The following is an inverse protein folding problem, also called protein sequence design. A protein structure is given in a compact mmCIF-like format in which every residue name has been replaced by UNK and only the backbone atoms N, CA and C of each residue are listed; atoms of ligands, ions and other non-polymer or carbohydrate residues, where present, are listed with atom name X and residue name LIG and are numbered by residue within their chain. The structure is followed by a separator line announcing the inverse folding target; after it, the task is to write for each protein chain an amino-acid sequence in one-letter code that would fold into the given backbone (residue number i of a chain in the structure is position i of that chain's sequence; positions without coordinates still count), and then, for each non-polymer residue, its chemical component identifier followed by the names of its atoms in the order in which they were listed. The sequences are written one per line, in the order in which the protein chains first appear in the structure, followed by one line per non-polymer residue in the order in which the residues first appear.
data_IF_145059787913
#
_entry.id   IF_145059787913
#
_cell.length_a   1.000
_cell.length_b   1.000
_cell.length_c   1.000
_cell.angle_alpha   90.00
_cell.angle_beta   90.00
_cell.angle_gamma   90.00
#
_symmetry.space_group_name_H-M   'P 1'
#
loop_
_entity.id
_entity.type
_entity.pdbx_description
1 polymer ?
#
# COMPACT_ATOMS: atom_id res chain seq x y z
N UNK A 1 61.21 23.22 -47.10
CA UNK A 1 61.67 21.70 -46.78
C UNK A 1 61.18 21.49 -45.00
N UNK A 2 61.71 21.93 -44.07
CA UNK A 2 61.99 21.62 -43.06
C UNK A 2 60.45 22.14 -42.12
N UNK A 3 60.02 23.20 -42.46
CA UNK A 3 58.13 23.81 -42.54
C UNK A 3 57.36 22.38 -42.35
N UNK A 4 57.46 22.13 -43.92
CA UNK A 4 56.36 20.98 -44.36
C UNK A 4 56.28 19.83 -43.61
N UNK A 5 57.95 18.97 -42.95
CA UNK A 5 57.95 18.12 -41.49
C UNK A 5 57.19 18.27 -40.15
N UNK A 6 57.60 19.96 -39.93
CA UNK A 6 57.10 20.18 -38.44
C UNK A 6 55.16 20.40 -38.76
N UNK A 7 54.72 20.35 -39.60
CA UNK A 7 53.56 20.62 -40.21
C UNK A 7 52.83 19.33 -39.99
N UNK A 8 53.50 18.34 -40.67
CA UNK A 8 52.83 17.13 -41.28
C UNK A 8 52.73 16.35 -39.56
N UNK A 9 54.04 15.92 -39.07
CA UNK A 9 54.35 15.61 -37.73
C UNK A 9 52.68 16.12 -36.99
N UNK A 10 52.86 17.46 -36.58
CA UNK A 10 51.76 18.20 -35.55
C UNK A 10 50.47 17.60 -36.28
N UNK A 11 50.32 17.33 -37.30
CA UNK A 11 49.23 17.06 -38.00
C UNK A 11 48.61 15.28 -37.78
N UNK A 12 49.85 14.46 -37.65
CA UNK A 12 49.64 13.31 -37.27
C UNK A 12 49.23 13.22 -35.91
N UNK A 13 50.14 13.73 -35.29
CA UNK A 13 49.91 14.19 -33.58
C UNK A 13 48.37 14.14 -33.45
N UNK A 14 47.70 15.16 -34.23
CA UNK A 14 46.30 15.94 -33.76
C UNK A 14 45.52 14.67 -34.13
N UNK A 15 45.34 13.73 -35.74
CA UNK A 15 44.91 13.01 -35.99
C UNK A 15 44.85 11.81 -35.03
N UNK A 16 45.39 11.24 -34.47
CA UNK A 16 45.97 10.20 -33.38
C UNK A 16 44.93 10.73 -32.03
N UNK A 17 45.51 11.69 -31.71
CA UNK A 17 44.23 12.36 -29.98
C UNK A 17 42.65 11.79 -30.51
N UNK A 18 42.46 12.43 -31.92
CA UNK A 18 41.30 12.69 -32.39
C UNK A 18 40.42 11.30 -32.34
N UNK A 19 41.53 10.45 -33.16
CA UNK A 19 41.14 8.71 -33.12
C UNK A 19 40.78 7.67 -31.71
N UNK A 20 41.65 8.58 -30.76
CA UNK A 20 41.48 8.00 -29.07
C UNK A 20 40.06 8.36 -28.55
N UNK A 21 39.67 9.84 -28.85
CA UNK A 21 38.45 10.32 -28.67
C UNK A 21 37.72 9.48 -29.45
N UNK A 22 37.10 9.36 -30.83
CA UNK A 22 36.30 8.66 -31.35
C UNK A 22 36.25 7.21 -30.98
N UNK A 23 37.22 7.11 -30.79
CA UNK A 23 36.93 5.21 -30.21
C UNK A 23 36.50 5.23 -28.82
N UNK A 24 36.35 6.11 -27.93
CA UNK A 24 35.68 6.07 -26.43
C UNK A 24 34.66 6.84 -26.74
N UNK A 25 34.13 7.67 -27.64
CA UNK A 25 32.80 7.96 -28.05
C UNK A 25 31.87 6.86 -28.24
N UNK A 26 32.46 6.39 -29.39
CA UNK A 26 31.90 5.26 -29.77
C UNK A 26 31.44 4.19 -28.56
N UNK A 27 30.75 4.08 -28.13
CA UNK A 27 29.89 3.08 -27.60
C UNK A 27 30.16 1.71 -27.81
N UNK A 28 31.52 0.75 -28.10
CA UNK A 28 31.66 -0.43 -28.36
C UNK A 28 31.20 -1.29 -27.54
N UNK A 29 31.05 -0.86 -26.48
CA UNK A 29 30.58 -1.41 -25.45
C UNK A 29 29.69 -1.05 -24.75
N UNK A 30 28.13 -1.81 -25.17
CA UNK A 30 26.61 -1.17 -24.94
C UNK A 30 26.98 -0.80 -23.32
N UNK A 31 26.24 -0.01 -22.97
CA UNK A 31 26.17 0.20 -21.40
C UNK A 31 24.86 -0.48 -20.80
N UNK A 32 25.15 -1.65 -20.21
CA UNK A 32 24.01 -2.24 -19.36
C UNK A 32 22.94 -0.89 -19.07
N UNK A 33 22.05 -0.72 -19.61
CA UNK A 33 20.87 0.20 -18.97
C UNK A 33 19.92 -1.04 -17.95
N UNK A 34 19.94 -0.94 -16.81
CA UNK A 34 19.23 -1.95 -15.85
C UNK A 34 17.56 -1.47 -16.83
N UNK A 35 17.04 -2.68 -17.18
CA UNK A 35 15.80 -2.19 -17.23
C UNK A 35 14.96 -2.78 -16.27
N UNK A 36 15.04 -2.13 -15.63
CA UNK A 36 13.91 -2.71 -14.17
C UNK A 36 12.69 -2.84 -14.53
N UNK A 37 12.07 -3.31 -15.51
CA UNK A 37 10.74 -3.74 -15.88
C UNK A 37 10.43 -5.28 -15.42
N UNK A 38 11.34 -5.90 -14.57
CA UNK A 38 11.19 -7.18 -14.15
C UNK A 38 9.72 -7.29 -13.65
N UNK A 39 8.54 -7.59 -14.69
CA UNK A 39 7.29 -8.05 -13.82
C UNK A 39 7.73 -9.62 -13.68
N UNK A 40 8.34 -8.83 -11.86
CA UNK A 40 8.07 -10.95 -11.37
C UNK A 40 6.44 -11.16 -10.79
N UNK A 41 6.07 -12.07 -11.41
CA UNK A 41 4.50 -12.31 -11.18
C UNK A 41 4.15 -12.26 -9.74
N UNK A 42 3.17 -10.74 -10.01
CA UNK A 42 2.91 -11.10 -8.59
C UNK A 42 2.94 -9.75 -7.80
N UNK A 43 4.37 -8.80 -8.21
CA UNK A 43 4.50 -7.03 -7.80
C UNK A 43 4.73 -6.56 -9.08
N UNK A 44 3.93 -5.37 -9.12
CA UNK A 44 3.71 -4.43 -10.36
C UNK A 44 3.97 -3.19 -9.21
N UNK A 45 4.72 -2.24 -9.56
CA UNK A 45 5.23 -0.86 -8.98
C UNK A 45 4.05 -0.09 -9.31
N UNK A 46 3.63 0.16 -8.17
CA UNK A 46 2.33 0.95 -7.95
C UNK A 46 2.83 2.62 -7.81
N UNK A 47 2.76 3.26 -8.77
CA UNK A 47 2.96 4.73 -8.94
C UNK A 47 2.55 5.76 -7.72
N UNK A 48 3.33 6.13 -7.05
CA UNK A 48 2.87 7.02 -5.25
C UNK A 48 2.67 8.38 -6.32
N UNK A 49 1.34 8.89 -5.69
CA UNK A 49 1.55 10.28 -5.33
C UNK A 49 2.40 11.04 -4.84
N UNK A 50 2.41 12.14 -5.29
CA UNK A 50 3.53 13.33 -4.74
C UNK A 50 3.89 13.51 -3.05
N UNK A 51 2.55 12.92 -2.04
CA UNK A 51 2.44 12.89 -0.58
C UNK A 51 3.08 11.65 -0.35
N UNK A 52 3.48 10.65 -1.40
CA UNK A 52 3.74 8.79 -1.37
C UNK A 52 2.22 8.00 -0.75
N UNK A 53 1.47 8.71 -0.85
CA UNK A 53 -0.03 7.64 -0.97
C UNK A 53 0.16 6.75 -1.98
N UNK A 54 -1.43 5.89 -1.89
CA UNK A 54 -1.76 5.29 -3.16
C UNK A 54 -3.16 5.17 -2.78
N UNK A 55 -3.63 5.86 -4.20
CA UNK A 55 -4.94 5.48 -4.57
C UNK A 55 -5.54 4.50 -5.28
N UNK A 56 -6.31 3.93 -4.26
CA UNK A 56 -7.09 2.60 -4.88
C UNK A 56 -8.68 2.57 -5.25
N UNK A 57 -9.15 2.23 -5.88
CA UNK A 57 -10.39 2.03 -6.15
C UNK A 57 -11.33 0.72 -5.99
N UNK A 58 -11.66 0.97 -4.92
CA UNK A 58 -12.85 -1.02 -4.71
C UNK A 58 -13.92 -0.50 -5.35
N UNK A 59 -14.10 -1.48 -6.52
CA UNK A 59 -14.69 -1.99 -7.91
C UNK A 59 -15.50 -3.38 -7.25
N UNK A 60 -16.64 -2.76 -7.15
CA UNK A 60 -17.86 -4.05 -7.16
C UNK A 60 -17.60 -5.04 -5.47
N UNK A 61 -18.01 -4.22 -4.44
CA UNK A 61 -18.35 -5.35 -2.84
C UNK A 61 -19.49 -4.66 -2.60
N UNK A 62 -20.19 -5.76 -2.67
CA UNK A 62 -21.65 -5.73 -1.66
C UNK A 62 -21.59 -5.76 -0.22
N UNK A 63 -20.54 -5.99 0.08
CA UNK A 63 -20.23 -6.66 1.69
C UNK A 63 -18.67 -6.29 1.71
N UNK A 64 -18.19 -5.36 2.41
CA UNK A 64 -16.96 -5.54 3.95
C UNK A 64 -17.00 -5.70 4.74
N UNK A 65 -16.23 -7.00 4.83
CA UNK A 65 -16.00 -7.69 6.56
C UNK A 65 -14.80 -6.86 7.22
N UNK A 66 -15.74 -5.93 8.23
CA UNK A 66 -14.84 -5.48 8.98
C UNK A 66 -14.70 -5.79 10.62
N UNK A 67 -13.21 -5.87 10.93
CA UNK A 67 -12.84 -6.17 12.81
C UNK A 67 -12.54 -5.22 13.45
N UNK A 68 -13.86 -4.53 14.13
CA UNK A 68 -13.50 -3.20 14.88
C UNK A 68 -13.51 -3.85 16.52
N UNK A 69 -12.46 -3.40 17.16
CA UNK A 69 -11.70 -3.85 18.21
C UNK A 69 -11.90 -2.75 19.30
N UNK A 70 -11.96 -0.97 18.95
CA UNK A 70 -11.74 -0.46 19.78
C UNK A 70 -12.40 0.67 19.49
N UNK A 71 -13.67 1.36 19.44
CA UNK A 71 -14.73 2.39 19.38
C UNK A 71 -14.44 3.59 19.64
N UNK A 72 -13.93 4.55 19.48
CA UNK A 72 -14.29 6.00 20.40
C UNK A 72 -15.12 6.92 19.02
N UNK A 73 -16.13 7.16 19.90
CA UNK A 73 -16.78 8.13 19.30
C UNK A 73 -17.50 9.12 20.49
N UNK A 74 -17.64 10.51 19.62
CA UNK A 74 -17.98 11.78 20.41
C UNK A 74 -19.82 11.42 20.45
N UNK A 75 -20.24 10.86 19.48
CA UNK A 75 -21.65 10.80 20.48
C UNK A 75 -21.98 9.28 20.14
N UNK A 76 -23.43 8.84 20.21
CA UNK A 76 -24.26 7.45 20.67
C UNK A 76 -23.82 6.54 19.01
N UNK A 77 -23.06 5.65 19.08
CA UNK A 77 -23.22 4.34 17.98
C UNK A 77 -24.92 3.80 18.23
N UNK A 78 -25.26 3.76 16.93
CA UNK A 78 -26.34 2.26 16.95
C UNK A 78 -26.28 1.12 16.41
N UNK A 79 -26.38 0.23 17.33
CA UNK A 79 -25.72 -1.04 16.87
C UNK A 79 -26.68 -2.28 16.72
N UNK A 80 -27.13 -2.92 15.78
CA UNK A 80 -28.16 -3.95 15.62
C UNK A 80 -27.27 -5.37 15.92
N UNK A 81 -27.37 -5.73 16.83
CA UNK A 81 -26.64 -6.93 17.54
C UNK A 81 -28.09 -8.22 17.14
N UNK A 82 -27.15 -9.07 16.18
CA UNK A 82 -28.17 -10.40 16.07
C UNK A 82 -27.61 -11.97 17.21
N UNK A 83 -26.36 -11.27 17.71
CA UNK A 83 -25.72 -12.97 18.64
C UNK A 83 -24.90 -12.23 19.44
N UNK A 84 -24.83 -12.43 20.72
CA UNK A 84 -23.83 -11.93 21.59
C UNK A 84 -23.52 -13.41 22.70
N UNK A 85 -21.86 -13.57 22.10
CA UNK A 85 -21.54 -15.03 22.91
C UNK A 85 -19.95 -14.39 24.01
N UNK A 86 -20.33 -14.77 24.88
CA UNK A 86 -19.36 -14.39 25.75
C UNK A 86 -18.78 -15.60 26.51
N UNK A 87 -17.81 -15.58 28.01
CA UNK A 87 -17.26 -16.96 28.23
C UNK A 87 -17.67 -16.44 29.46
N UNK A 88 -17.69 -15.04 29.79
CA UNK A 88 -17.77 -14.73 30.60
C UNK A 88 -19.38 -14.38 30.96
N UNK A 89 -19.98 -13.63 32.18
CA UNK A 89 -21.30 -13.46 32.73
C UNK A 89 -21.46 -11.81 32.34
N UNK A 90 -22.85 -11.91 31.34
CA UNK A 90 -23.41 -10.40 30.48
C UNK A 90 -23.81 -9.86 31.54
N UNK A 91 -24.03 -8.21 31.98
CA UNK A 91 -24.53 -8.03 32.76
C UNK A 91 -25.62 -7.13 31.77
N UNK A 92 -27.10 -7.33 31.59
CA UNK A 92 -27.83 -6.64 30.97
C UNK A 92 -29.00 -5.74 31.77
N UNK A 93 -29.01 -4.23 31.75
CA UNK A 93 -30.32 -3.70 32.27
C UNK A 93 -31.40 -3.71 31.25
N UNK A 94 -32.78 -4.54 31.87
CA UNK A 94 -34.27 -4.70 31.52
C UNK A 94 -35.24 -3.50 31.84
N UNK A 95 -35.47 -3.18 30.70
CA UNK A 95 -36.75 -2.22 31.11
C UNK A 95 -38.45 -2.98 30.99
N UNK A 96 -38.38 -3.92 30.30
CA UNK A 96 -39.13 -4.62 29.95
C UNK A 96 -39.30 -6.26 29.74
N UNK A 97 -40.20 -6.82 30.12
CA UNK A 97 -40.27 -8.50 29.92
C UNK A 97 -41.67 -8.98 29.53
N UNK A 98 -42.36 -9.29 28.15
CA UNK A 98 -43.14 -9.80 28.13
C UNK A 98 -44.54 -8.84 28.39
N UNK A 99 -44.13 -7.54 28.05
CA UNK A 99 -45.40 -6.41 28.05
C UNK A 99 -45.52 -5.99 29.59
N UNK A 100 -44.93 -6.39 30.64
CA UNK A 100 -44.77 -5.85 31.76
C UNK A 100 -43.45 -5.23 32.15
N UNK A 101 -43.71 -3.84 32.56
CA UNK A 101 -42.61 -3.24 33.09
C UNK A 101 -41.51 -3.83 34.83
N UNK A 102 -39.71 -3.81 34.44
CA UNK A 102 -39.27 -4.07 35.35
C UNK A 102 -39.29 -3.49 36.62
N UNK A 103 -40.28 -3.27 37.39
CA UNK A 103 -40.10 -2.18 38.55
C UNK A 103 -39.48 -2.57 40.04
N UNK A 104 -38.49 -3.52 39.90
CA UNK A 104 -37.86 -3.79 41.17
C UNK A 104 -36.72 -4.99 40.50
N UNK A 105 -35.47 -4.78 41.51
CA UNK A 105 -34.55 -5.57 40.96
C UNK A 105 -34.10 -7.24 41.98
N UNK A 106 -35.51 -7.43 41.79
CA UNK A 106 -36.42 -9.24 42.28
C UNK A 106 -35.48 -9.98 41.14
N UNK A 107 -35.56 -11.56 41.75
CA UNK A 107 -35.17 -12.36 41.09
C UNK A 107 -36.44 -12.47 40.10
N UNK A 108 -36.10 -12.26 38.65
CA UNK A 108 -36.67 -13.07 37.49
C UNK A 108 -36.95 -14.66 36.92
N UNK A 109 -37.91 -15.02 37.28
CA UNK A 109 -38.17 -16.61 36.70
C UNK A 109 -38.21 -16.21 35.22
N UNK A 110 -37.26 -17.50 35.21
CA UNK A 110 -36.96 -17.35 33.10
C UNK A 110 -37.18 -19.37 32.99
N UNK A 111 -37.52 -19.28 31.95
CA UNK A 111 -37.42 -21.11 31.17
C UNK A 111 -36.16 -20.64 29.93
N UNK A 112 -35.43 -21.75 30.47
CA UNK A 112 -34.42 -22.21 29.38
C UNK A 112 -34.91 -23.38 28.50
N UNK A 113 -34.88 -22.83 27.24
CA UNK A 113 -35.39 -23.63 25.93
C UNK A 113 -34.14 -24.22 25.53
N UNK A 114 -33.68 -25.36 25.05
CA UNK A 114 -32.59 -25.59 24.59
C UNK A 114 -33.23 -26.28 23.44
#
# INVERSE_FOLDING_TARGET
MKTDTYTKTLLTVIAICLTIIIVRDLQIIPKAHANTTTNLAGYTMVPLNKDGSITVRLSNTDLIDVNIREISTYDKLRVDLHSISTNDELDINIDEIGGGWVSSGGPVKVKIQN
#
